data_IF_837780520229
#
_entry.id   IF_837780520229
#
_cell.length_a   1.000
_cell.length_b   1.000
_cell.length_c   1.000
_cell.angle_alpha   90.00
_cell.angle_beta   90.00
_cell.angle_gamma   90.00
#
_symmetry.space_group_name_H-M   'P 1'
#
loop_
_entity.id
_entity.type
_entity.pdbx_description
1 polymer ?
#
# COMPACT_ATOMS: atom_id res chain seq x y z
N UNK A 1 -25.78 -4.15 10.82
CA UNK A 1 -24.49 -3.33 11.12
C UNK A 1 -24.27 -2.43 9.78
N UNK A 2 -24.01 -0.96 10.23
CA UNK A 2 -23.64 -0.68 9.53
C UNK A 2 -21.84 -0.30 9.62
N UNK A 3 -21.74 0.32 7.84
CA UNK A 3 -19.88 0.48 8.11
C UNK A 3 -18.91 0.54 8.89
N UNK A 4 -19.58 1.92 9.41
CA UNK A 4 -18.65 2.48 10.80
C UNK A 4 -18.44 1.79 11.86
N UNK A 5 -19.28 0.98 12.27
CA UNK A 5 -19.62 -0.47 13.13
C UNK A 5 -18.63 -1.49 12.40
N UNK A 6 -18.69 -2.24 11.41
CA UNK A 6 -18.12 -3.13 11.32
C UNK A 6 -16.52 -3.12 10.86
N UNK A 7 -16.43 -1.39 10.21
CA UNK A 7 -14.90 -1.06 10.28
C UNK A 7 -14.36 -1.21 11.70
N UNK A 8 -15.00 -0.81 12.90
CA UNK A 8 -14.21 -0.46 14.13
C UNK A 8 -14.09 -2.50 14.56
N UNK A 9 -15.08 -3.02 14.32
CA UNK A 9 -14.68 -4.42 14.77
C UNK A 9 -13.57 -5.18 13.63
N UNK A 10 -13.41 -5.16 12.55
CA UNK A 10 -12.68 -5.73 11.66
C UNK A 10 -11.11 -5.29 12.18
N UNK A 11 -11.08 -3.91 12.25
CA UNK A 11 -9.69 -3.56 13.04
C UNK A 11 -9.40 -4.01 14.28
N UNK A 12 -10.30 -4.20 15.35
CA UNK A 12 -10.10 -4.75 16.58
C UNK A 12 -9.26 -6.10 16.18
N UNK A 13 -10.50 -6.95 14.82
CA UNK A 13 -10.40 -8.41 15.09
C UNK A 13 -8.76 -8.35 14.70
N UNK A 14 -8.29 -7.42 13.80
CA UNK A 14 -7.10 -7.67 13.03
C UNK A 14 -5.95 -7.55 14.14
N UNK A 15 -6.21 -6.20 15.20
CA UNK A 15 -5.24 -5.63 15.95
C UNK A 15 -4.88 -7.28 17.12
N UNK A 16 -5.82 -8.06 17.90
CA UNK A 16 -6.34 -8.98 18.28
C UNK A 16 -5.93 -10.29 17.76
N UNK A 17 -5.47 -10.55 17.14
CA UNK A 17 -4.63 -11.90 16.27
C UNK A 17 -4.03 -12.59 16.65
N UNK A 18 -3.80 -13.40 17.21
CA UNK A 18 -2.53 -13.46 18.21
C UNK A 18 -1.31 -13.89 17.57
N UNK A 19 -1.30 -14.45 16.12
CA UNK A 19 -0.41 -14.96 14.82
C UNK A 19 0.08 -14.16 13.83
N UNK A 20 -0.56 -12.60 14.28
CA UNK A 20 -0.63 -11.44 13.30
C UNK A 20 0.93 -11.34 13.04
N UNK A 21 1.36 -11.50 13.66
CA UNK A 21 3.48 -11.28 13.22
C UNK A 21 3.72 -12.59 12.33
N UNK A 22 3.20 -13.67 12.46
CA UNK A 22 3.54 -14.88 11.71
C UNK A 22 3.19 -15.10 10.48
N UNK A 23 1.71 -14.71 10.16
CA UNK A 23 1.10 -14.31 9.40
C UNK A 23 1.67 -12.90 8.88
N UNK A 24 2.06 -12.17 8.64
CA UNK A 24 2.93 -11.32 8.47
C UNK A 24 4.08 -11.34 7.39
N UNK A 25 4.63 -12.32 8.35
CA UNK A 25 5.71 -12.98 7.75
C UNK A 25 5.82 -14.35 6.97
N UNK A 26 4.27 -14.71 6.64
CA UNK A 26 3.86 -15.27 5.73
C UNK A 26 4.00 -14.78 4.05
N UNK A 27 2.58 -13.66 4.46
CA UNK A 27 2.65 -12.79 3.24
C UNK A 27 3.72 -12.47 2.89
N UNK A 28 4.86 -11.67 3.30
CA UNK A 28 5.69 -11.19 2.88
C UNK A 28 6.71 -12.25 1.75
N UNK A 29 6.29 -13.39 2.46
CA UNK A 29 7.08 -14.69 1.27
C UNK A 29 6.42 -14.56 -0.04
N UNK A 30 4.92 -14.90 0.38
CA UNK A 30 4.25 -15.15 -0.93
C UNK A 30 3.98 -14.04 -1.48
N UNK A 31 3.94 -12.54 -1.31
CA UNK A 31 3.87 -11.49 -2.01
C UNK A 31 5.61 -11.42 -3.01
N UNK A 32 6.54 -11.74 -2.51
CA UNK A 32 7.92 -11.79 -2.87
C UNK A 32 7.99 -13.01 -3.98
N UNK A 33 7.64 -13.75 -3.79
CA UNK A 33 7.41 -14.70 -4.58
C UNK A 33 6.65 -14.52 -6.29
N UNK A 34 5.11 -13.79 -5.91
CA UNK A 34 4.05 -13.47 -6.93
C UNK A 34 4.95 -12.25 -7.51
N UNK A 35 5.43 -11.45 -7.00
CA UNK A 35 5.84 -10.26 -7.52
C UNK A 35 6.92 -11.04 -8.84
N UNK A 36 8.03 -11.94 -8.37
CA UNK A 36 9.19 -12.14 -9.72
C UNK A 36 8.28 -12.75 -11.08
N UNK A 37 6.72 -12.87 -11.46
CA UNK A 37 6.68 -13.15 -12.46
C UNK A 37 5.48 -11.86 -12.95
N UNK A 38 5.41 -10.65 -12.16
CA UNK A 38 5.06 -9.35 -12.75
C UNK A 38 5.78 -8.67 -13.27
N UNK A 39 5.47 -8.09 -14.55
CA UNK A 39 6.47 -7.14 -15.53
C UNK A 39 6.40 -6.12 -14.79
N UNK A 40 5.93 -5.42 -14.23
CA UNK A 40 5.52 -4.15 -13.59
C UNK A 40 6.50 -3.79 -12.93
N UNK A 41 7.04 -2.10 -13.87
CA UNK A 41 8.06 -1.56 -12.97
C UNK A 41 8.15 -0.40 -12.00
N UNK A 42 6.81 0.00 -11.88
CA UNK A 42 6.58 0.92 -10.86
C UNK A 42 5.21 0.65 -10.01
N UNK A 43 5.20 0.45 -9.06
CA UNK A 43 4.33 0.02 -8.02
C UNK A 43 3.97 0.97 -6.70
N UNK A 44 3.15 1.09 -6.69
CA UNK A 44 2.25 2.12 -5.90
C UNK A 44 1.84 0.75 -4.62
N UNK A 45 1.68 1.46 -3.57
CA UNK A 45 1.83 0.36 -2.03
C UNK A 45 1.41 2.13 -1.17
N UNK A 46 1.15 1.57 0.13
CA UNK A 46 0.50 2.33 1.32
C UNK A 46 1.20 1.95 2.50
N UNK A 47 1.72 2.98 3.21
CA UNK A 47 2.16 3.02 4.67
C UNK A 47 0.98 2.55 5.52
N UNK A 48 1.70 1.45 6.04
CA UNK A 48 0.49 0.64 7.29
C UNK A 48 0.26 1.16 8.06
N UNK A 49 -1.40 0.89 8.53
CA UNK A 49 -1.90 2.08 9.94
C UNK A 49 -2.87 1.07 10.64
N UNK A 50 -2.52 0.85 11.53
CA UNK A 50 -3.80 0.16 12.45
C UNK A 50 -3.67 -1.26 12.37
N UNK A 51 -2.74 -1.85 12.83
CA UNK A 51 -2.17 -3.32 12.11
C UNK A 51 -1.98 -3.54 11.00
N UNK A 52 -2.43 -3.23 9.48
CA UNK A 52 -2.07 -3.43 8.15
C UNK A 52 -0.98 -4.24 8.17
N UNK A 53 -1.18 -4.82 7.02
CA UNK A 53 -0.06 -5.55 6.64
C UNK A 53 0.72 -4.87 6.04
N UNK A 54 2.56 -4.99 6.43
CA UNK A 54 3.37 -3.68 5.46
C UNK A 54 3.24 -4.38 4.24
N UNK A 55 3.38 -3.64 3.36
CA UNK A 55 4.10 -4.57 1.84
C UNK A 55 5.68 -3.89 1.64
N UNK A 56 5.91 -2.83 2.37
CA UNK A 56 7.13 -2.03 1.91
C UNK A 56 8.38 -3.13 2.41
N UNK A 57 8.45 -3.97 2.93
CA UNK A 57 9.84 -4.65 3.18
C UNK A 57 9.89 -5.71 1.71
N UNK A 58 8.61 -5.86 1.44
CA UNK A 58 8.81 -6.83 0.53
C UNK A 58 8.91 -6.47 -1.13
N UNK A 59 8.61 -4.98 -1.27
CA UNK A 59 8.47 -4.58 -2.18
C UNK A 59 10.43 -3.53 -2.23
N UNK A 60 10.86 -3.28 -1.43
CA UNK A 60 11.95 -3.00 -1.18
C UNK A 60 12.82 -3.63 -1.55
N UNK A 61 12.25 -4.92 -1.22
CA UNK A 61 13.48 -6.50 -1.75
C UNK A 61 13.33 -6.16 -3.16
N UNK A 62 12.29 -6.44 -3.57
CA UNK A 62 11.62 -6.48 -5.00
C UNK A 62 12.26 -4.79 -6.25
N UNK A 63 12.82 -4.42 -5.46
CA UNK A 63 13.36 -2.97 -6.08
C UNK A 63 15.02 -3.27 -6.54
N UNK A 64 15.53 -3.73 -4.76
CA UNK A 64 17.25 -3.90 -5.04
C UNK A 64 17.06 -5.31 -6.31
N UNK A 65 15.90 -6.20 -6.09
CA UNK A 65 16.49 -7.07 -7.28
C UNK A 65 16.19 -6.61 -8.78
N UNK A 66 15.97 -5.85 -8.55
CA UNK A 66 15.98 -4.96 -10.30
C UNK A 66 16.82 -4.55 -10.35
N UNK A 67 17.49 -3.60 -9.18
CA UNK A 67 18.87 -3.13 -9.52
C UNK A 67 19.83 -4.61 -9.94
N UNK A 68 19.71 -4.96 -8.89
CA UNK A 68 21.02 -6.71 -9.60
C UNK A 68 20.85 -7.28 -10.84
N UNK A 69 19.53 -7.48 -11.25
CA UNK A 69 19.36 -7.94 -12.43
C UNK A 69 20.06 -6.86 -13.50
N UNK A 70 19.91 -5.41 -13.48
CA UNK A 70 20.16 -4.76 -14.47
C UNK A 70 19.38 -4.64 -15.59
N UNK A 71 17.72 -4.60 -15.08
CA UNK A 71 16.65 -4.58 -15.86
C UNK A 71 16.32 -3.37 -16.56
N UNK A 72 16.02 -3.59 -18.09
CA UNK A 72 15.97 -1.87 -18.69
C UNK A 72 15.24 -0.56 -18.15
N UNK A 73 13.78 -1.23 -17.19
CA UNK A 73 13.45 -0.66 -17.07
C UNK A 73 13.82 -0.27 -15.32
N UNK A 74 13.66 0.84 -14.81
CA UNK A 74 14.01 0.91 -13.49
C UNK A 74 13.03 0.56 -12.44
N UNK A 75 12.49 -0.36 -11.50
CA UNK A 75 11.79 -0.42 -10.61
C UNK A 75 11.82 0.56 -9.77
N UNK A 76 10.51 1.31 -9.73
CA UNK A 76 9.83 2.42 -8.21
C UNK A 76 9.25 2.03 -7.72
N UNK A 77 8.98 2.35 -6.15
CA UNK A 77 7.88 2.33 -5.39
C UNK A 77 7.09 3.82 -5.37
N UNK A 78 5.87 3.63 -5.33
CA UNK A 78 4.96 4.89 -4.57
C UNK A 78 4.34 4.68 -3.67
N UNK A 79 3.95 5.81 -2.67
CA UNK A 79 3.26 5.89 -1.77
C UNK A 79 2.40 6.97 -2.01
N UNK A 80 1.02 7.04 -1.36
CA UNK A 80 -0.17 7.81 -1.84
C UNK A 80 -0.17 9.57 -1.32
N UNK A 81 -0.15 9.91 -1.62
CA UNK A 81 -0.37 11.38 -1.60
C UNK A 81 -1.76 12.20 -2.05
N UNK A 82 -2.39 12.59 -0.89
CA UNK A 82 -4.01 13.56 -0.76
C UNK A 82 -4.17 14.09 -1.79
N UNK A 83 -5.12 14.36 -2.95
CA UNK A 83 -5.18 15.65 -3.54
C UNK A 83 -6.64 16.02 -2.96
N UNK A 84 -6.83 16.87 -2.18
CA UNK A 84 -7.47 17.57 -1.41
C UNK A 84 -9.33 18.09 -2.26
N UNK A 85 -8.31 18.45 -3.38
CA UNK A 85 -9.39 19.25 -4.37
C UNK A 85 -10.06 18.06 -5.28
N UNK A 86 -9.99 17.40 -5.72
CA UNK A 86 -10.25 16.15 -6.09
C UNK A 86 -10.83 15.01 -5.20
N UNK A 87 -10.14 14.27 -4.10
CA UNK A 87 -10.47 13.68 -2.86
C UNK A 87 -9.74 12.63 -3.86
N UNK A 88 -8.80 12.61 -4.44
CA UNK A 88 -8.11 11.45 -5.05
C UNK A 88 -6.60 11.17 -4.56
N UNK A 89 -6.09 10.04 -4.68
CA UNK A 89 -4.80 10.15 -4.32
C UNK A 89 -3.51 10.20 -5.96
N UNK A 90 -2.61 10.54 -5.78
CA UNK A 90 -1.24 10.90 -6.93
C UNK A 90 -0.40 9.55 -5.83
N UNK A 91 0.62 9.23 -6.73
CA UNK A 91 1.29 8.40 -6.13
C UNK A 91 3.30 9.15 -6.30
N UNK A 92 3.61 9.31 -5.20
CA UNK A 92 5.05 10.03 -5.07
C UNK A 92 6.18 9.28 -5.24
N UNK A 93 7.60 8.83 -5.43
CA UNK A 93 8.29 8.09 -5.39
C UNK A 93 8.92 7.83 -3.91
N UNK A 94 8.95 6.64 -3.33
CA UNK A 94 9.34 6.31 -1.95
C UNK A 94 10.38 5.54 -1.93
N UNK A 95 11.28 5.33 -1.06
CA UNK A 95 12.61 4.89 -0.79
C UNK A 95 13.28 4.86 0.31
N UNK A 96 13.95 3.81 1.11
CA UNK A 96 14.42 3.88 2.82
C UNK A 96 15.32 5.39 2.64
N UNK A 97 14.83 6.18 3.77
CA UNK A 97 15.92 7.33 3.62
C UNK A 97 15.27 8.20 3.24
N UNK A 98 14.32 8.27 1.91
CA UNK A 98 13.67 9.35 1.51
C UNK A 98 12.91 9.82 2.91
N UNK A 99 12.94 11.80 2.38
CA UNK A 99 12.54 12.64 3.41
C UNK A 99 10.90 11.98 2.96
N UNK A 100 9.97 12.19 4.55
CA UNK A 100 8.66 11.90 4.56
C UNK A 100 8.31 12.94 5.73
N UNK A 101 7.14 13.36 5.34
CA UNK A 101 6.31 14.14 6.49
C UNK A 101 4.37 13.62 6.83
N UNK A 102 4.40 14.12 7.60
CA UNK A 102 2.93 13.87 8.19
C UNK A 102 1.55 14.37 7.23
N UNK A 103 0.89 13.91 6.88
CA UNK A 103 -0.16 14.42 5.88
C UNK A 103 -1.72 15.32 6.88
N UNK A 104 -2.67 15.52 6.40
CA UNK A 104 -3.66 15.57 7.50
C UNK A 104 -3.88 14.91 8.35
N UNK A 105 -4.19 13.35 7.95
CA UNK A 105 -4.53 12.45 8.58
C UNK A 105 -3.63 12.09 9.58
N UNK A 106 -2.30 12.81 9.89
CA UNK A 106 -1.25 11.64 10.67
C UNK A 106 -0.07 10.94 9.72
N UNK A 107 -0.46 10.50 8.66
CA UNK A 107 0.03 9.46 7.70
C UNK A 107 1.05 9.72 7.27
N UNK A 108 2.42 8.89 7.17
CA UNK A 108 3.32 9.72 6.69
C UNK A 108 3.14 9.91 5.02
N UNK A 109 3.84 10.55 4.77
CA UNK A 109 4.15 10.45 3.05
C UNK A 109 5.38 10.93 2.46
N UNK A 110 6.08 10.65 0.96
CA UNK A 110 7.32 11.29 0.26
C UNK A 110 6.91 12.73 0.27
N UNK A 111 8.36 13.51 1.04
CA UNK A 111 8.09 14.94 0.56
C UNK A 111 8.97 15.34 -0.17
N UNK A 112 8.68 16.26 -1.14
CA UNK A 112 9.89 16.56 -2.47
C UNK A 112 10.73 15.33 -3.32
N UNK A 113 9.15 14.23 -3.58
CA UNK A 113 10.07 13.33 -4.63
C UNK A 113 9.31 13.48 -5.38
N UNK A 114 9.67 12.63 -6.74
CA UNK A 114 8.73 12.78 -7.88
C UNK A 114 7.94 11.89 -8.12
N UNK A 115 6.88 12.78 -8.41
CA UNK A 115 4.94 12.18 -8.89
C UNK A 115 5.36 10.88 -10.04
N UNK A 116 5.29 9.41 -9.81
CA UNK A 116 5.03 8.70 -10.31
C UNK A 116 3.28 7.95 -10.69
N UNK A 117 3.73 7.04 -11.58
CA UNK A 117 1.67 6.41 -12.01
C UNK A 117 2.21 5.10 -11.96
N UNK A 118 1.80 4.65 -11.08
CA UNK A 118 1.47 2.77 -11.36
C UNK A 118 0.70 2.52 -11.87
N UNK A 119 1.57 1.32 -12.78
CA UNK A 119 0.60 0.25 -13.55
C UNK A 119 0.59 -1.05 -12.26
N UNK A 120 0.90 -1.19 -11.32
CA UNK A 120 0.02 -2.01 -10.00
C UNK A 120 0.15 -1.60 -8.94
N UNK A 121 -1.23 -1.63 -8.50
CA UNK A 121 -1.35 -0.67 -7.00
C UNK A 121 -2.06 -2.25 -5.73
N UNK A 122 -1.16 -1.85 -4.64
CA UNK A 122 -1.71 -2.76 -3.59
C UNK A 122 -2.44 -1.99 -2.56
N UNK A 123 -3.58 -2.04 -2.71
CA UNK A 123 -4.92 -1.20 -2.00
C UNK A 123 -5.06 -1.73 -0.76
N UNK A 124 -4.86 -1.23 0.43
CA UNK A 124 -4.94 -1.23 2.00
C UNK A 124 -6.83 -1.61 2.15
N UNK A 125 -6.80 -2.66 2.80
CA UNK A 125 -8.75 -2.78 3.21
C UNK A 125 -8.87 -3.50 4.65
N UNK A 126 -9.71 -3.00 5.32
CA UNK A 126 -10.26 -3.27 6.45
C UNK A 126 -11.32 -4.80 6.40
N UNK A 127 -11.55 -4.72 5.52
CA UNK A 127 -12.32 -5.82 4.85
C UNK A 127 -12.73 -6.59 3.49
N UNK A 128 -12.81 -7.63 3.10
CA UNK A 128 -13.46 -7.67 1.88
C UNK A 128 -14.54 -8.58 1.71
N UNK A 129 -15.50 -9.03 1.11
CA UNK A 129 -16.67 -9.77 -0.14
C UNK A 129 -16.18 -10.52 -1.18
N UNK A 130 -17.32 -11.65 -1.61
CA UNK A 130 -17.19 -12.30 -2.37
C UNK A 130 -17.65 -10.80 -4.04
N UNK A 131 -16.49 -11.38 -4.94
CA UNK A 131 -16.85 -10.25 -6.39
C UNK A 131 -16.05 -9.13 -6.07
N UNK A 132 -15.36 -9.28 -5.51
CA UNK A 132 -14.14 -7.81 -5.31
C UNK A 132 -14.22 -6.97 -4.82
N UNK A 133 -15.30 -7.17 -3.80
CA UNK A 133 -15.92 -6.08 -2.96
C UNK A 133 -14.45 -5.89 -1.90
N UNK A 134 -14.39 -4.44 -1.68
CA UNK A 134 -13.56 -3.97 -0.53
C UNK A 134 -14.60 -3.37 0.63
N UNK A 135 -13.98 -2.90 1.76
CA UNK A 135 -14.14 -2.03 2.88
C UNK A 135 -12.81 -1.57 3.09
N UNK A 136 -12.95 -0.15 2.64
CA UNK A 136 -11.85 0.60 3.19
C UNK A 136 -12.00 1.16 4.25
N UNK A 137 -11.24 2.25 4.78
CA UNK A 137 -11.98 3.65 5.68
C UNK A 137 -12.72 4.50 5.88
N UNK A 138 -13.57 4.71 4.71
CA UNK A 138 -14.50 5.41 4.34
C UNK A 138 -14.15 6.71 3.69
N UNK A 139 -13.01 7.15 3.35
CA UNK A 139 -13.14 8.44 2.64
C UNK A 139 -13.07 8.41 1.22
N UNK A 140 -13.53 6.97 0.67
CA UNK A 140 -13.45 6.66 -0.74
C UNK A 140 -12.30 7.11 -1.42
N UNK A 141 -11.07 7.60 -0.95
CA UNK A 141 -10.09 8.14 -2.02
C UNK A 141 -9.34 7.33 -3.03
N UNK A 142 -9.49 5.82 -2.75
CA UNK A 142 -8.97 4.75 -3.82
C UNK A 142 -9.72 4.43 -4.77
N UNK A 143 -11.20 4.65 -4.10
CA UNK A 143 -12.73 4.45 -5.34
C UNK A 143 -12.71 5.21 -5.96
N UNK A 144 -12.40 6.66 -5.88
CA UNK A 144 -12.57 7.46 -6.54
C UNK A 144 -10.87 7.75 -7.70
N UNK A 145 -10.05 7.70 -6.93
CA UNK A 145 -8.36 7.14 -7.96
C UNK A 145 -8.36 6.01 -8.80
N UNK A 146 -9.23 5.02 -8.62
CA UNK A 146 -9.93 3.66 -9.30
C UNK A 146 -10.87 3.84 -10.34
N UNK A 147 -11.64 4.84 -10.54
CA UNK A 147 -12.71 5.41 -11.17
C UNK A 147 -12.04 5.55 -12.49
#
# INVERSE_FOLDING_TARGET
MDKAALRRTLVEQRLNLPDRLERADLLQRVMRIWLIHRPDAVIGAYWPIKGEFDPLPALHRWKEDGELLDEPQRRRIGLPVVNKQHKTLTFHAWYPGCEMEADAYGIPKPKDTELIVPTLLFVPCVGYAAGGYRLGYGGGFYDRTLA
#
